data_IF_259593673764
#
_entry.id   IF_259593673764
#
_cell.length_a   1.000
_cell.length_b   1.000
_cell.length_c   1.000
_cell.angle_alpha   90.00
_cell.angle_beta   90.00
_cell.angle_gamma   90.00
#
_symmetry.space_group_name_H-M   'P 1'
#
loop_
_entity.id
_entity.type
_entity.pdbx_description
1 polymer ?
#
# COMPACT_ATOMS: atom_id res chain seq x y z
N UNK A 1 4.12 -14.35 -12.79
CA UNK A 1 3.46 -14.76 -10.93
C UNK A 1 2.31 -13.41 -10.99
N UNK A 2 1.02 -14.07 -9.97
CA UNK A 2 -0.07 -13.54 -9.96
C UNK A 2 0.24 -11.95 -9.38
N UNK A 3 -1.01 -10.94 -9.39
CA UNK A 3 -0.85 -9.63 -8.84
C UNK A 3 -1.65 -9.83 -7.71
N UNK A 4 -1.80 -9.28 -6.63
CA UNK A 4 -2.93 -8.72 -5.90
C UNK A 4 -2.90 -7.50 -6.13
N UNK A 5 -3.85 -7.04 -7.34
CA UNK A 5 -4.53 -5.54 -7.78
C UNK A 5 -5.49 -5.14 -6.63
N UNK A 6 -5.13 -4.24 -5.80
CA UNK A 6 -5.55 -3.76 -4.96
C UNK A 6 -6.65 -1.88 -5.38
N UNK A 7 -7.63 -1.90 -4.97
CA UNK A 7 -8.58 -0.33 -4.64
C UNK A 7 -8.65 0.57 -3.51
N UNK A 8 -7.78 1.53 -3.35
CA UNK A 8 -8.42 2.05 -1.93
C UNK A 8 -9.70 2.62 -2.23
N UNK A 9 -10.13 2.96 -1.21
CA UNK A 9 -11.58 3.85 -0.65
C UNK A 9 -10.81 5.16 0.61
N UNK A 10 -10.70 6.41 -0.14
CA UNK A 10 -10.18 7.23 1.15
C UNK A 10 -8.41 6.84 1.52
N UNK A 11 -7.93 8.13 0.43
CA UNK A 11 -6.89 8.20 0.84
C UNK A 11 -6.18 9.27 2.57
N UNK A 12 -6.61 8.32 3.55
CA UNK A 12 -5.97 8.69 4.90
C UNK A 12 -4.78 8.42 5.51
N UNK A 13 -4.55 8.72 6.58
CA UNK A 13 -3.47 7.53 7.17
C UNK A 13 -3.52 6.38 7.31
N UNK A 14 -4.49 5.53 7.21
CA UNK A 14 -4.46 4.65 7.23
C UNK A 14 -3.52 3.72 5.66
N UNK A 15 -3.84 4.63 4.59
CA UNK A 15 -4.22 4.39 3.17
C UNK A 15 -1.91 4.98 3.02
N UNK A 16 -2.02 5.92 3.44
CA UNK A 16 -0.36 6.50 3.89
C UNK A 16 0.37 5.40 4.34
N UNK A 17 0.15 4.51 5.56
CA UNK A 17 0.75 3.49 6.06
C UNK A 17 0.86 2.00 5.49
N UNK A 18 -0.51 2.11 4.35
CA UNK A 18 -0.51 0.68 3.94
C UNK A 18 0.69 0.96 2.26
N UNK A 19 0.62 1.84 1.91
CA UNK A 19 1.44 2.28 0.80
C UNK A 19 2.60 2.42 0.96
N UNK A 20 3.69 3.33 2.06
CA UNK A 20 4.73 2.72 2.37
C UNK A 20 5.04 1.81 3.20
N UNK A 21 4.31 0.91 3.77
CA UNK A 21 4.54 -0.39 4.12
C UNK A 21 4.75 -1.50 3.10
N UNK A 22 4.44 -1.44 2.02
CA UNK A 22 4.21 -2.19 0.82
C UNK A 22 5.40 -1.51 -0.05
N UNK A 23 5.56 -0.43 -0.12
CA UNK A 23 6.86 -0.37 -0.62
C UNK A 23 8.59 0.12 -0.01
N UNK A 24 8.23 -0.46 1.44
CA UNK A 24 9.22 -0.58 2.81
C UNK A 24 9.60 -2.05 2.61
N UNK A 25 8.43 -3.09 2.90
CA UNK A 25 9.11 -4.53 3.22
C UNK A 25 8.83 -5.14 1.61
N UNK A 26 8.87 -4.70 0.33
CA UNK A 26 9.23 -4.87 -0.92
C UNK A 26 9.86 -6.41 -1.16
N UNK A 27 10.99 -5.82 -0.74
CA UNK A 27 12.31 -6.39 -0.77
C UNK A 27 12.46 -7.56 0.78
N UNK A 28 11.20 -7.64 1.34
CA UNK A 28 11.39 -8.24 2.79
C UNK A 28 11.71 -9.46 2.36
N UNK A 29 13.35 -10.73 3.26
CA UNK A 29 13.53 -12.06 2.92
C UNK A 29 11.86 -12.70 3.36
N UNK A 30 11.05 -13.78 3.06
CA UNK A 30 9.74 -14.58 3.35
C UNK A 30 10.10 -15.56 4.85
N UNK A 31 11.40 -15.98 4.62
CA UNK A 31 12.25 -16.08 6.13
C UNK A 31 12.13 -15.40 7.47
N UNK A 32 12.86 -14.30 6.87
CA UNK A 32 12.44 -13.30 8.21
C UNK A 32 11.21 -12.81 9.17
N UNK A 33 11.18 -12.55 10.84
CA UNK A 33 9.47 -12.01 10.87
C UNK A 33 9.60 -10.28 11.00
N UNK A 34 8.95 -10.07 10.13
CA UNK A 34 8.47 -8.31 10.43
C UNK A 34 7.50 -8.10 11.19
N UNK A 35 7.79 -7.55 12.75
CA UNK A 35 6.87 -6.49 13.23
C UNK A 35 5.92 -6.58 12.36
N UNK A 36 4.42 -6.65 13.34
CA UNK A 36 3.22 -6.58 12.52
C UNK A 36 3.18 -7.20 11.86
N UNK A 37 3.14 -8.40 10.54
CA UNK A 37 3.01 -9.09 9.79
C UNK A 37 3.02 -10.22 10.35
N UNK A 38 2.32 -11.12 9.57
CA UNK A 38 2.27 -12.74 10.36
C UNK A 38 2.99 -13.61 9.12
N UNK A 39 3.27 -13.27 8.43
CA UNK A 39 4.04 -13.51 6.73
C UNK A 39 4.13 -12.35 6.34
N UNK A 40 5.52 -12.66 5.41
CA UNK A 40 6.01 -11.99 4.08
C UNK A 40 5.12 -12.60 3.16
N UNK A 41 5.50 -14.00 3.36
CA UNK A 41 4.80 -14.29 1.90
C UNK A 41 3.77 -15.13 2.22
N UNK A 42 2.62 -15.11 1.59
CA UNK A 42 1.04 -15.86 2.48
C UNK A 42 0.70 -16.50 1.20
N UNK A 43 0.86 -17.38 1.15
CA UNK A 43 -0.12 -18.63 -0.02
C UNK A 43 0.89 -17.91 -1.26
N UNK A 44 1.79 -17.41 -1.71
CA UNK A 44 2.27 -17.56 -2.42
C UNK A 44 2.32 -16.21 -3.19
N UNK A 45 1.60 -15.27 -2.43
CA UNK A 45 1.73 -13.85 -2.63
C UNK A 45 2.76 -13.32 -1.86
N UNK A 46 3.79 -12.41 -1.97
CA UNK A 46 5.04 -11.45 -1.72
C UNK A 46 4.18 -9.91 -0.90
N UNK A 47 4.71 -9.88 -0.37
CA UNK A 47 4.28 -7.68 -0.17
C UNK A 47 4.49 -7.12 -1.67
N UNK A 48 5.57 -7.80 -1.88
CA UNK A 48 5.84 -6.73 -3.34
C UNK A 48 4.55 -7.39 -4.13
N UNK A 49 3.67 -7.76 -4.63
CA UNK A 49 2.55 -8.52 -5.48
C UNK A 49 1.78 -7.97 -5.38
N UNK A 50 1.15 -6.85 -3.97
CA UNK A 50 0.08 -5.98 -3.53
C UNK A 50 0.48 -4.76 -4.68
N UNK A 51 -0.49 -5.01 -5.64
CA UNK A 51 -0.61 -3.37 -6.72
C UNK A 51 -1.57 -2.80 -6.37
N UNK A 52 -1.54 -1.20 -6.23
CA UNK A 52 -2.35 -0.27 -6.01
C UNK A 52 -2.75 0.22 -7.56
N UNK A 53 -4.01 -0.49 -7.66
CA UNK A 53 -4.42 -0.16 -9.12
C UNK A 53 -5.32 0.90 -9.39
N UNK A 54 -6.30 1.65 -8.64
CA UNK A 54 -7.21 2.69 -8.01
C UNK A 54 -7.50 3.19 -6.91
N UNK A 55 -7.12 3.98 -6.83
CA UNK A 55 -7.82 5.13 -5.66
C UNK A 55 -8.83 5.81 -6.08
N UNK A 56 -10.10 6.18 -4.21
CA UNK A 56 -11.00 6.90 -4.78
C UNK A 56 -10.75 8.10 -3.31
N UNK A 57 -10.92 9.69 -3.54
CA UNK A 57 -11.05 10.08 -2.47
C UNK A 57 -12.22 11.24 -2.97
N UNK A 58 -12.48 12.31 -2.18
CA UNK A 58 -13.28 13.61 -2.15
C UNK A 58 -12.74 14.52 -1.98
N UNK A 59 -11.59 14.79 -1.55
CA UNK A 59 -10.66 15.30 -0.52
C UNK A 59 -10.05 16.25 -2.33
N UNK A 60 -10.50 17.65 -2.44
CA UNK A 60 -9.63 18.37 -3.60
C UNK A 60 -8.18 18.40 -3.69
N UNK A 61 -7.16 18.46 -2.47
CA UNK A 61 -5.91 18.37 -2.04
C UNK A 61 -5.21 16.98 -2.53
N UNK A 62 -6.42 15.80 -2.82
CA UNK A 62 -5.85 14.76 -3.23
C UNK A 62 -6.51 14.09 -5.15
N UNK A 63 -7.71 14.32 -4.53
CA UNK A 63 -8.61 14.10 -6.28
C UNK A 63 -7.31 14.81 -7.12
N UNK A 64 -7.16 13.89 -8.47
CA UNK A 64 -6.63 14.34 -9.68
C UNK A 64 -4.99 14.27 -9.58
N UNK A 65 -4.16 13.51 -7.75
CA UNK A 65 -2.85 13.56 -8.06
C UNK A 65 -2.74 11.94 -8.27
N UNK A 66 -1.41 11.67 -8.43
CA UNK A 66 -1.14 10.07 -8.09
C UNK A 66 -1.38 10.16 -6.96
N UNK A 67 -1.29 8.50 -6.33
CA UNK A 67 -1.20 7.78 -4.91
C UNK A 67 -0.03 8.47 -4.71
N UNK A 68 1.02 8.30 -4.41
CA UNK A 68 2.32 8.16 -4.44
C UNK A 68 2.58 10.22 -3.56
N UNK A 69 1.77 10.82 -4.30
CA UNK A 69 1.36 12.29 -4.13
C UNK A 69 0.61 12.44 -2.96
N UNK A 70 -0.43 11.87 -2.84
CA UNK A 70 -1.81 12.03 -1.96
C UNK A 70 -2.18 11.66 -0.94
N UNK A 71 -1.16 10.37 -0.54
CA UNK A 71 -0.85 9.82 0.63
C UNK A 71 -0.16 10.86 1.81
N UNK A 72 0.88 12.19 1.25
CA UNK A 72 1.27 12.98 1.98
C UNK A 72 0.08 14.05 1.84
N UNK A 73 -0.82 14.40 1.44
CA UNK A 73 -1.80 15.29 1.11
C UNK A 73 -1.97 15.82 2.76
N UNK A 74 -2.54 17.06 3.37
CA UNK A 74 -2.76 17.03 4.61
C UNK A 74 -4.38 16.87 4.40
N UNK A 75 -5.16 16.54 5.34
CA UNK A 75 -4.89 16.66 6.56
C UNK A 75 -4.64 15.09 6.90
N UNK A 76 -3.94 14.33 6.40
CA UNK A 76 -3.39 12.89 6.37
C UNK A 76 -2.38 12.90 7.37
#
# INVERSE_FOLDING_TARGET
MSTVRIAIVGLGNCASSLVQGLEYYKEADPTHRVPGLMHVELGGYHIRDVEVVAAFDVDAKKVGKDVSEAIFAEPN
#
